data_IF_902740470830
#
_entry.id   IF_902740470830
#
_cell.length_a   1.000
_cell.length_b   1.000
_cell.length_c   1.000
_cell.angle_alpha   90.00
_cell.angle_beta   90.00
_cell.angle_gamma   90.00
#
_symmetry.space_group_name_H-M   'P 1'
#
loop_
_entity.id
_entity.type
_entity.pdbx_description
1 polymer ?
#
# COMPACT_ATOMS: atom_id res chain seq x y z
N UNK A 1 13.24 1.52 -0.64
CA UNK A 1 12.17 1.73 -0.86
C UNK A 1 12.17 3.00 -1.92
N UNK A 2 11.64 3.92 -2.40
CA UNK A 2 11.39 4.74 -3.15
C UNK A 2 10.07 5.60 -2.75
N UNK A 3 9.77 6.54 -2.44
CA UNK A 3 8.79 7.53 -2.01
C UNK A 3 9.14 9.25 -2.63
N UNK A 4 7.48 9.48 -3.31
CA UNK A 4 7.69 11.01 -3.68
C UNK A 4 6.15 11.33 -3.89
N UNK A 5 5.82 12.41 -4.16
CA UNK A 5 4.67 13.48 -4.54
C UNK A 5 4.54 13.16 -5.60
N UNK A 6 3.02 12.63 -5.52
CA UNK A 6 2.62 12.69 -7.24
C UNK A 6 2.27 13.87 -7.84
N UNK A 7 2.68 13.62 -9.26
CA UNK A 7 2.10 14.89 -9.97
C UNK A 7 0.82 15.34 -10.15
N UNK A 8 0.05 14.63 -9.74
CA UNK A 8 -1.60 15.11 -9.80
C UNK A 8 -2.18 15.53 -11.59
N UNK A 9 -1.36 15.00 -12.37
CA UNK A 9 -1.92 15.04 -13.76
C UNK A 9 -2.89 13.57 -14.25
N UNK A 10 -3.52 13.94 -15.11
CA UNK A 10 -4.44 13.10 -15.52
C UNK A 10 -3.73 11.97 -16.37
N UNK A 11 -4.13 10.60 -16.22
CA UNK A 11 -3.06 9.11 -17.17
C UNK A 11 -3.69 8.06 -16.87
N UNK A 12 -3.15 7.44 -16.99
CA UNK A 12 -3.16 6.04 -16.72
C UNK A 12 -2.77 5.64 -15.46
N UNK A 13 -3.40 4.93 -14.33
CA UNK A 13 -2.96 5.10 -12.63
C UNK A 13 -2.00 4.29 -12.91
N UNK A 14 -0.88 3.61 -13.46
CA UNK A 14 -0.28 2.70 -13.33
C UNK A 14 1.23 3.54 -13.61
N UNK A 15 1.10 4.93 -14.30
CA UNK A 15 2.61 5.05 -14.59
C UNK A 15 2.80 5.75 -12.77
N UNK A 16 4.01 6.54 -13.41
CA UNK A 16 4.99 6.73 -12.21
C UNK A 16 4.66 8.05 -11.61
N UNK A 17 3.78 9.09 -12.15
CA UNK A 17 3.43 9.75 -11.78
C UNK A 17 4.42 10.48 -10.25
N UNK A 18 5.82 10.92 -10.95
CA UNK A 18 6.66 11.73 -10.10
C UNK A 18 6.78 12.94 -10.41
N UNK A 19 6.32 13.74 -8.99
CA UNK A 19 6.61 15.21 -9.38
C UNK A 19 8.11 15.69 -9.26
N UNK A 20 8.82 14.67 -9.11
CA UNK A 20 10.35 15.26 -8.59
C UNK A 20 10.79 15.44 -7.19
N UNK A 21 9.71 15.44 -6.57
CA UNK A 21 9.73 15.62 -4.99
C UNK A 21 9.95 14.63 -4.26
N UNK A 22 10.78 14.15 -3.63
CA UNK A 22 11.28 13.10 -3.27
C UNK A 22 10.45 13.15 -1.30
N UNK A 23 10.45 12.29 -0.94
CA UNK A 23 9.58 12.20 0.61
C UNK A 23 10.62 11.09 1.44
N UNK A 24 10.70 11.52 2.67
CA UNK A 24 11.94 10.91 3.16
C UNK A 24 10.80 9.66 4.20
N UNK A 25 11.81 8.85 4.38
CA UNK A 25 11.02 7.85 4.97
C UNK A 25 10.62 8.00 6.68
N UNK A 26 11.31 8.44 7.06
CA UNK A 26 10.91 9.13 8.78
C UNK A 26 9.46 10.18 8.64
N UNK A 27 9.15 10.97 7.25
CA UNK A 27 7.82 11.72 7.33
C UNK A 27 6.87 10.11 6.69
N UNK A 28 7.38 9.32 5.90
CA UNK A 28 5.88 8.18 5.86
C UNK A 28 5.93 7.54 7.28
N UNK A 29 7.05 7.16 8.01
CA UNK A 29 6.82 6.47 9.43
C UNK A 29 5.63 7.31 10.64
N UNK A 30 5.80 8.85 10.13
CA UNK A 30 4.89 9.79 11.36
C UNK A 30 3.51 9.51 10.59
N UNK A 31 3.48 9.16 9.28
CA UNK A 31 1.84 8.83 8.91
C UNK A 31 1.00 7.69 9.57
N UNK A 32 2.29 6.65 9.86
CA UNK A 32 1.92 5.74 10.45
C UNK A 32 2.51 4.40 9.08
N UNK A 33 3.19 4.57 8.27
CA UNK A 33 3.93 4.11 7.18
C UNK A 33 5.24 3.40 7.20
N UNK A 34 5.20 2.50 8.37
CA UNK A 34 6.58 1.49 8.36
C UNK A 34 7.15 0.37 7.24
N UNK A 35 8.17 0.55 6.80
CA UNK A 35 9.18 -0.20 5.96
C UNK A 35 10.03 -1.05 7.05
N UNK A 36 10.86 -2.04 6.40
CA UNK A 36 11.71 -2.85 7.49
C UNK A 36 12.08 -4.14 6.31
N UNK A 37 13.97 -4.20 6.12
CA UNK A 37 14.77 -5.27 5.88
C UNK A 37 14.49 -6.40 7.33
N UNK A 38 14.76 -7.74 6.98
CA UNK A 38 13.82 -9.03 6.52
C UNK A 38 13.88 -9.11 4.91
N UNK A 39 15.47 -9.68 4.38
CA UNK A 39 15.59 -10.65 2.87
C UNK A 39 14.71 -11.76 2.86
N UNK A 40 14.50 -12.37 3.90
CA UNK A 40 14.53 -13.67 3.69
C UNK A 40 13.00 -13.54 4.45
N UNK A 41 11.96 -14.81 3.78
CA UNK A 41 10.85 -15.07 4.46
C UNK A 41 10.71 -15.47 6.04
N UNK A 42 11.79 -15.80 6.92
CA UNK A 42 12.21 -16.27 8.03
C UNK A 42 11.92 -14.89 8.75
N UNK A 43 12.17 -13.64 8.26
CA UNK A 43 12.46 -12.13 8.46
C UNK A 43 10.92 -11.67 8.67
N UNK A 44 10.09 -12.48 7.74
CA UNK A 44 8.64 -11.96 8.01
C UNK A 44 8.26 -12.71 8.88
N UNK A 45 8.51 -14.26 9.18
CA UNK A 45 7.89 -15.16 9.86
C UNK A 45 8.29 -14.49 11.30
N UNK A 46 9.34 -14.16 11.47
CA UNK A 46 10.08 -12.93 13.01
C UNK A 46 8.89 -12.20 13.00
N UNK A 47 9.07 -11.20 12.09
CA UNK A 47 7.76 -9.95 12.52
C UNK A 47 6.36 -10.53 12.83
N UNK A 48 6.20 -10.87 12.20
CA UNK A 48 4.66 -11.85 12.72
C UNK A 48 4.10 -12.48 13.83
N UNK A 49 5.48 -13.30 13.92
CA UNK A 49 5.37 -13.97 15.67
C UNK A 49 5.42 -12.69 16.75
N UNK A 50 6.35 -11.69 16.21
CA UNK A 50 6.20 -10.23 17.14
C UNK A 50 5.04 -9.68 17.43
N UNK A 51 4.39 -9.81 16.25
CA UNK A 51 3.11 -8.39 16.34
C UNK A 51 2.08 -9.39 16.07
N UNK A 52 1.92 -10.85 16.45
CA UNK A 52 0.95 -11.58 16.62
C UNK A 52 0.22 -11.83 15.56
N UNK A 53 0.47 -11.75 14.72
CA UNK A 53 -0.45 -12.20 12.88
C UNK A 53 -0.26 -13.85 12.86
N UNK A 54 -1.29 -13.76 12.40
CA UNK A 54 -2.22 -15.07 12.22
C UNK A 54 -2.27 -15.91 11.29
N UNK A 55 -2.34 -15.15 10.37
CA UNK A 55 -2.85 -15.24 8.57
C UNK A 55 -1.63 -14.95 7.84
N UNK A 56 -1.86 -15.58 6.42
CA UNK A 56 -1.03 -15.04 4.84
C UNK A 56 -1.39 -15.99 3.98
N UNK A 57 -1.26 -15.05 2.73
CA UNK A 57 -1.67 -15.65 1.47
C UNK A 57 -0.75 -15.39 0.00
N UNK A 58 -1.08 -15.57 -0.71
CA UNK A 58 -0.15 -15.34 -2.24
C UNK A 58 -1.19 -15.51 -3.64
N UNK A 59 -1.27 -14.61 -4.32
CA UNK A 59 -2.05 -14.98 -6.14
C UNK A 59 -1.64 -13.90 -6.52
N UNK A 60 -1.76 -13.98 -8.33
CA UNK A 60 -1.00 -13.12 -8.99
C UNK A 60 -1.74 -12.01 -9.56
N UNK A 61 -1.38 -10.81 -9.79
CA UNK A 61 -1.68 -9.37 -10.31
C UNK A 61 -1.30 -9.36 -11.52
N UNK A 62 -1.25 -10.11 -12.43
CA UNK A 62 -1.23 -9.93 -13.88
C UNK A 62 -2.26 -10.31 -15.15
N UNK A 63 -2.52 -10.20 -16.28
CA UNK A 63 -2.95 -10.00 -17.00
C UNK A 63 -3.21 -11.45 -17.42
N UNK A 64 -2.28 -12.67 -17.68
CA UNK A 64 -1.91 -13.89 -17.51
C UNK A 64 -2.72 -14.82 -16.51
N UNK A 65 -2.66 -13.96 -15.21
CA UNK A 65 -3.05 -15.46 -14.06
C UNK A 65 -4.76 -14.46 -13.84
N UNK A 66 -5.11 -12.76 -14.09
CA UNK A 66 -6.62 -12.93 -13.83
C UNK A 66 -7.01 -12.60 -14.51
N UNK A 67 -6.99 -13.03 -16.41
CA UNK A 67 -7.51 -12.56 -17.45
C UNK A 67 -8.31 -11.81 -17.09
N UNK A 68 -9.91 -11.60 -17.80
CA UNK A 68 -10.97 -10.77 -17.59
C UNK A 68 -11.05 -9.41 -16.88
N UNK A 69 -10.43 -10.41 -15.12
CA UNK A 69 -11.51 -9.79 -13.91
C UNK A 69 -10.02 -8.56 -13.55
N UNK A 70 -8.56 -8.77 -14.08
CA UNK A 70 -7.57 -8.34 -13.84
C UNK A 70 -7.83 -6.57 -14.08
N UNK A 71 -8.65 -6.20 -15.27
CA UNK A 71 -9.00 -4.58 -15.42
C UNK A 71 -10.09 -4.46 -14.11
N UNK A 72 -10.93 -5.12 -13.39
CA UNK A 72 -11.83 -4.96 -12.69
C UNK A 72 -11.10 -4.87 -11.46
N UNK A 73 -10.24 -6.00 -10.79
CA UNK A 73 -9.41 -6.09 -9.66
C UNK A 73 -8.32 -4.65 -9.53
N UNK A 74 -7.94 -4.10 -11.02
CA UNK A 74 -6.34 -3.11 -10.87
C UNK A 74 -7.98 -1.63 -10.68
N UNK A 75 -8.79 -1.53 -11.01
CA UNK A 75 -9.71 -0.48 -10.53
C UNK A 75 -10.11 -0.43 -9.06
N UNK A 76 -10.48 -1.36 -8.36
CA UNK A 76 -10.97 -1.58 -7.39
C UNK A 76 -9.72 -1.51 -6.44
N UNK A 77 -8.22 -1.89 -6.31
CA UNK A 77 -7.38 -1.78 -5.97
C UNK A 77 -6.87 -0.08 -5.27
N UNK A 78 -7.65 0.93 -6.77
CA UNK A 78 -7.26 2.00 -7.02
C UNK A 78 -8.17 3.08 -6.25
N UNK A 79 -9.67 2.33 -6.23
CA UNK A 79 -10.38 3.04 -5.66
C UNK A 79 -9.45 3.79 -4.00
N UNK A 80 -9.78 5.04 -3.56
CA UNK A 80 -9.21 5.16 -2.19
C UNK A 80 -10.25 4.45 -1.17
N UNK A 81 -9.73 3.65 -0.48
CA UNK A 81 -10.68 2.66 0.93
C UNK A 81 -9.44 2.96 1.87
N UNK A 82 -10.12 2.48 2.63
CA UNK A 82 -9.54 1.73 4.15
C UNK A 82 -9.68 0.57 4.97
N UNK A 83 -9.35 0.06 5.65
CA UNK A 83 -8.94 -1.15 6.08
C UNK A 83 -9.24 -1.05 7.76
N UNK A 84 -9.86 -1.58 8.97
CA UNK A 84 -10.07 -1.63 10.19
C UNK A 84 -8.83 -2.08 10.66
N UNK A 85 -8.25 -2.61 10.43
CA UNK A 85 -7.31 -3.53 10.34
C UNK A 85 -5.48 -3.02 9.84
N UNK A 86 -4.26 -3.80 9.85
CA UNK A 86 -2.99 -2.92 9.36
C UNK A 86 -3.21 -3.86 7.90
N UNK A 87 -2.80 -3.00 7.42
CA UNK A 87 -2.83 -3.16 5.79
C UNK A 87 -1.13 -3.85 5.52
N UNK A 88 -1.04 -5.10 5.74
CA UNK A 88 0.40 -5.60 5.51
C UNK A 88 0.44 -6.32 4.22
N UNK A 89 1.62 -5.95 3.57
CA UNK A 89 2.41 -6.52 2.28
C UNK A 89 3.66 -6.74 2.26
N UNK A 90 4.13 -7.72 1.96
CA UNK A 90 5.60 -8.50 1.58
C UNK A 90 5.38 -8.59 0.11
N UNK A 91 7.03 -8.65 -0.39
CA UNK A 91 7.43 -8.64 -1.74
C UNK A 91 8.59 -9.70 -2.04
N UNK A 92 7.81 -11.10 -3.24
CA UNK A 92 8.82 -11.54 -3.78
C UNK A 92 9.48 -11.56 -4.91
N UNK A 93 8.83 -10.57 -5.79
CA UNK A 93 9.69 -10.22 -6.95
C UNK A 93 8.32 -9.06 -7.76
N UNK A 94 8.73 -8.58 -9.17
CA UNK A 94 7.88 -7.44 -9.75
C UNK A 94 8.03 -6.12 -9.72
N UNK A 95 6.45 -5.54 -9.97
CA UNK A 95 6.15 -4.08 -9.23
C UNK A 95 5.30 -3.20 -9.19
N UNK A 96 4.48 -2.37 -8.25
CA UNK A 96 3.72 -1.29 -8.20
C UNK A 96 3.62 -0.49 -7.47
N UNK A 97 2.44 0.36 -6.98
CA UNK A 97 2.86 2.25 -6.37
C UNK A 97 1.49 1.77 -5.13
N UNK A 98 2.13 2.19 -3.71
CA UNK A 98 0.83 2.51 -2.85
C UNK A 98 0.73 3.93 -2.52
N UNK A 99 -0.24 4.53 -3.33
CA UNK A 99 -0.57 6.22 -3.02
C UNK A 99 -1.26 6.29 -1.26
N UNK A 100 -0.35 7.30 -0.27
CA UNK A 100 -1.37 7.33 0.88
C UNK A 100 -1.34 9.23 0.63
N UNK A 101 -2.26 9.31 1.45
CA UNK A 101 -2.86 10.71 1.98
C UNK A 101 -1.60 10.87 2.51
N UNK A 102 -0.68 12.13 2.62
CA UNK A 102 -0.09 13.03 3.31
C UNK A 102 -1.32 13.82 4.80
N UNK A 103 -0.62 14.50 5.64
CA UNK A 103 -1.13 15.12 6.32
C UNK A 103 -1.83 16.52 6.06
N UNK A 104 -3.24 16.54 6.30
CA UNK A 104 -3.47 17.99 5.48
C UNK A 104 -4.76 17.26 4.91
N UNK A 105 -4.66 16.03 3.86
CA UNK A 105 -5.52 15.95 3.19
C UNK A 105 -5.43 16.16 1.73
N UNK A 106 -4.11 17.21 1.23
CA UNK A 106 -4.19 17.96 -0.14
C UNK A 106 -3.69 17.39 -1.14
N UNK A 107 -2.64 16.45 -0.48
CA UNK A 107 -2.04 15.72 -1.44
C UNK A 107 -1.47 13.97 -1.18
N UNK A 108 -1.19 13.31 -2.52
CA UNK A 108 -1.10 11.84 -2.74
C UNK A 108 0.28 11.98 -2.38
N UNK A 109 0.99 10.80 -1.50
CA UNK A 109 2.22 10.50 -1.66
C UNK A 109 2.80 9.01 -2.09
N UNK A 110 3.30 8.91 -3.55
CA UNK A 110 3.45 7.77 -4.02
C UNK A 110 4.56 6.94 -4.02
N UNK A 111 4.93 5.87 -2.85
CA UNK A 111 5.76 4.57 -2.58
C UNK A 111 5.68 3.73 -3.61
N UNK A 112 6.61 3.90 -4.36
CA UNK A 112 7.01 2.72 -4.98
C UNK A 112 7.53 1.34 -4.66
N UNK A 113 7.36 0.10 -4.70
CA UNK A 113 7.40 -1.20 -4.10
C UNK A 113 7.30 -2.33 -5.46
N UNK A 114 8.38 -3.24 -5.03
CA UNK A 114 8.35 -4.34 -6.23
C UNK A 114 7.05 -5.13 -5.75
N UNK A 115 6.26 -5.80 -6.62
CA UNK A 115 4.74 -6.71 -6.04
C UNK A 115 4.90 -7.75 -7.23
N UNK A 116 4.63 -9.34 -6.29
CA UNK A 116 4.79 -10.43 -6.94
C UNK A 116 4.17 -11.53 -5.63
N UNK A 117 3.31 -11.54 -4.86
CA UNK A 117 1.62 -11.71 -5.24
C UNK A 117 1.02 -11.58 -3.93
N UNK A 118 -0.03 -11.84 -4.25
CA UNK A 118 -1.71 -11.25 -3.36
C UNK A 118 -1.77 -9.99 -2.31
N UNK A 119 -2.82 -9.95 -1.61
CA UNK A 119 -3.68 -10.51 -0.57
C UNK A 119 -5.10 -10.78 -0.43
N UNK A 120 -5.99 -11.11 0.31
CA UNK A 120 -7.15 -11.04 0.57
C UNK A 120 -7.47 -10.07 1.97
N UNK A 121 -8.15 -9.23 1.66
CA UNK A 121 -8.75 -8.16 2.44
C UNK A 121 -10.18 -7.95 1.97
N UNK A 122 -11.22 -7.10 2.53
CA UNK A 122 -12.52 -7.01 2.57
C UNK A 122 -12.14 -5.17 2.27
N UNK A 123 -12.27 -4.75 1.64
CA UNK A 123 -12.39 -3.06 1.11
C UNK A 123 -13.37 -2.51 1.99
N UNK A 124 -13.44 -1.27 2.93
CA UNK A 124 -14.49 -0.62 3.15
C UNK A 124 -14.18 0.70 2.16
N UNK A 125 -15.06 0.43 1.17
CA UNK A 125 -14.94 2.32 0.42
C UNK A 125 -15.15 3.88 1.20
N UNK A 126 -14.54 5.10 1.48
CA UNK A 126 -14.82 5.69 1.89
C UNK A 126 -16.13 6.09 1.88
N UNK A 127 -16.97 7.11 3.04
CA UNK A 127 -18.02 7.50 2.95
C UNK A 127 -17.97 8.73 3.61
N UNK A 128 -19.06 9.68 3.89
CA UNK A 128 -18.66 11.00 4.31
C UNK A 128 -19.30 10.32 6.25
N UNK A 129 -19.91 9.04 6.42
CA UNK A 129 -20.17 8.88 8.04
C UNK A 129 -18.95 8.37 8.58
N UNK A 130 -18.14 7.69 8.06
CA UNK A 130 -16.91 7.14 8.04
C UNK A 130 -15.93 8.24 8.65
N UNK A 131 -16.62 9.50 8.20
CA UNK A 131 -15.29 10.21 8.82
C UNK A 131 -15.43 10.96 10.10
N UNK A 132 -16.64 10.47 11.07
CA UNK A 132 -17.22 11.34 11.87
C UNK A 132 -16.99 10.79 13.70
N UNK A 133 -16.16 9.44 13.63
CA UNK A 133 -15.41 8.60 14.30
C UNK A 133 -14.74 8.99 14.42
N UNK A 134 -13.59 9.05 15.96
CA UNK A 134 -12.19 9.39 16.30
C UNK A 134 -10.85 8.26 15.80
N UNK A 135 -11.67 7.50 14.83
CA UNK A 135 -11.12 6.46 13.78
C UNK A 135 -10.58 7.11 12.33
N UNK A 136 -11.13 8.50 12.15
CA UNK A 136 -11.31 9.44 10.84
C UNK A 136 -9.60 9.80 11.13
N UNK A 137 -9.51 9.97 12.21
CA UNK A 137 -8.32 10.93 12.34
C UNK A 137 -6.79 10.46 11.81
N UNK A 138 -6.38 9.01 11.43
CA UNK A 138 -5.86 8.32 11.01
C UNK A 138 -5.82 8.14 9.43
N UNK A 139 -5.89 9.50 8.55
CA UNK A 139 -6.06 9.04 7.14
C UNK A 139 -4.88 8.53 6.93
N UNK A 140 -5.23 7.30 5.75
CA UNK A 140 -4.21 5.90 5.57
C UNK A 140 -3.38 5.72 6.83
N UNK A 141 -4.26 4.75 7.19
CA UNK A 141 -3.18 3.94 8.47
C UNK A 141 -3.27 2.50 7.86
N UNK A 142 -2.24 1.48 9.02
CA UNK A 142 -1.04 1.51 7.47
C UNK A 142 -0.62 -0.17 7.42
N UNK A 143 0.49 -0.62 6.87
CA UNK A 143 1.14 -2.04 6.83
C UNK A 143 2.07 -1.99 6.23
N UNK A 144 3.07 -0.62 5.64
CA UNK A 144 4.22 -1.00 4.15
C UNK A 144 5.12 -1.93 4.76
N UNK A 145 5.38 -2.48 5.49
CA UNK A 145 6.31 -3.55 5.67
C UNK A 145 7.12 -4.25 4.77
N UNK A 146 8.25 -3.47 3.82
CA UNK A 146 8.88 -4.48 2.61
C UNK A 146 10.44 -3.43 2.13
N UNK A 147 10.76 -4.93 1.42
CA UNK A 147 12.31 -4.66 1.45
C UNK A 147 12.32 -4.72 -0.22
N UNK A 148 13.47 -4.09 -1.02
CA UNK A 148 14.57 -4.98 -1.54
C UNK A 148 16.02 -5.60 -0.97
N UNK A 149 16.31 -6.29 -1.99
CA UNK A 149 17.82 -6.49 -1.67
C UNK A 149 18.64 -5.36 -1.64
#
# INVERSE_FOLDING_TARGET
MKAYWYDNKEGDQRARHDSGRAVEESYLSSLGVLYRRCPNISDVDSLASDRGYKNRDEITISPEKMGDVYEEKVKMFFHEHLHEDEEIRYILDGEGYFDVRSEGDEWYIKAMRLFQDEPKWTPLNRSPELTQTSIAKRICNLGLWLLLR
#
